data_IF_792140731368
#
_entry.id   IF_792140731368
#
_cell.length_a   1.000
_cell.length_b   1.000
_cell.length_c   1.000
_cell.angle_alpha   90.00
_cell.angle_beta   90.00
_cell.angle_gamma   90.00
#
_symmetry.space_group_name_H-M   'P 1'
#
loop_
_entity.id
_entity.type
_entity.pdbx_description
1 polymer ?
#
# COMPACT_ATOMS: atom_id res chain seq x y z
N UNK A 1 -5.94 41.96 -10.08
CA UNK A 1 -5.37 40.26 -9.90
C UNK A 1 -4.56 40.40 -8.78
N UNK A 2 -4.78 40.12 -7.43
CA UNK A 2 -3.96 40.11 -6.19
C UNK A 2 -2.74 38.97 -6.34
N UNK A 3 -1.18 39.73 -6.47
CA UNK A 3 -0.39 38.92 -6.22
C UNK A 3 0.08 38.38 -5.04
N UNK A 4 -0.18 36.88 -5.19
CA UNK A 4 0.45 36.32 -3.97
C UNK A 4 1.95 36.46 -3.40
N UNK A 5 1.61 37.37 -2.80
CA UNK A 5 3.34 37.74 -1.47
C UNK A 5 3.31 37.24 -0.54
N UNK A 6 2.48 36.27 0.00
CA UNK A 6 2.74 35.58 1.06
C UNK A 6 4.06 34.92 0.97
N UNK A 7 5.36 34.76 1.89
CA UNK A 7 6.28 34.36 2.08
C UNK A 7 5.79 32.63 2.11
N UNK A 8 6.81 31.84 1.42
CA UNK A 8 6.49 30.34 1.46
C UNK A 8 5.51 29.76 2.45
N UNK A 9 7.18 30.45 4.00
CA UNK A 9 6.37 29.75 4.91
C UNK A 9 4.74 30.21 5.12
N UNK A 10 4.46 31.46 5.41
CA UNK A 10 2.77 31.76 5.33
C UNK A 10 2.03 31.02 4.80
N UNK A 11 2.36 30.78 3.23
CA UNK A 11 1.72 30.16 2.42
C UNK A 11 1.37 28.46 3.11
N UNK A 12 2.51 27.85 3.72
CA UNK A 12 2.64 26.56 4.20
C UNK A 12 1.97 26.64 5.14
N UNK A 13 1.85 27.76 6.37
CA UNK A 13 0.96 27.39 7.23
C UNK A 13 -0.77 27.88 7.00
N UNK A 14 -0.58 28.49 6.18
CA UNK A 14 -2.15 28.32 5.56
C UNK A 14 -2.72 27.05 5.17
N UNK A 15 -1.15 26.80 4.67
CA UNK A 15 -2.47 25.16 3.92
C UNK A 15 -2.67 24.52 5.57
N UNK A 16 -2.03 24.33 6.01
CA UNK A 16 -2.49 23.77 7.55
C UNK A 16 -3.71 23.96 8.12
N UNK A 17 -3.43 25.80 7.90
CA UNK A 17 -5.26 25.81 8.85
C UNK A 17 -6.40 25.63 7.78
N UNK A 18 -6.36 25.75 6.79
CA UNK A 18 -7.37 25.71 5.85
C UNK A 18 -8.20 24.25 6.10
N UNK A 19 -9.08 24.47 6.47
CA UNK A 19 -10.48 23.53 6.43
C UNK A 19 -10.96 23.70 5.18
N UNK A 20 -11.51 21.82 4.74
CA UNK A 20 -12.29 21.53 3.65
C UNK A 20 -13.12 23.11 3.41
N UNK A 21 -13.99 23.03 1.95
CA UNK A 21 -14.89 23.79 1.90
C UNK A 21 -16.40 23.27 2.04
N UNK A 22 -17.28 23.91 2.39
CA UNK A 22 -18.40 23.03 2.89
C UNK A 22 -19.01 22.76 1.34
N UNK A 23 -19.66 21.56 1.17
CA UNK A 23 -20.09 21.29 -0.31
C UNK A 23 -18.80 20.79 -1.19
N UNK A 24 -17.87 20.85 -1.10
CA UNK A 24 -16.87 20.57 -2.41
C UNK A 24 -16.08 19.37 -1.49
N UNK A 25 -15.89 18.37 -3.04
CA UNK A 25 -15.93 17.32 -3.08
C UNK A 25 -14.26 17.22 -3.07
N UNK A 26 -13.57 16.02 -1.72
CA UNK A 26 -12.45 15.57 -1.61
C UNK A 26 -11.85 14.62 -1.95
N UNK A 27 -10.57 14.51 -2.14
CA UNK A 27 -10.03 13.32 -2.22
C UNK A 27 -9.08 12.77 -1.31
N UNK A 28 -8.32 11.60 -0.66
CA UNK A 28 -7.58 11.77 0.16
C UNK A 28 -6.40 10.90 -0.21
N UNK A 29 -5.54 11.53 -0.05
CA UNK A 29 -3.73 10.98 -0.32
C UNK A 29 -3.29 11.10 0.16
N UNK A 30 -1.93 10.08 0.12
CA UNK A 30 -0.68 9.89 1.50
C UNK A 30 0.64 9.86 0.41
N UNK A 31 1.78 10.79 0.52
CA UNK A 31 2.73 11.07 0.40
C UNK A 31 3.63 10.41 1.30
N UNK A 32 4.65 9.08 1.50
CA UNK A 32 5.50 8.71 2.23
C UNK A 32 6.96 8.03 1.91
N UNK A 33 7.54 7.94 2.80
CA UNK A 33 8.11 6.82 2.49
C UNK A 33 8.91 5.11 3.10
N UNK A 34 8.62 4.20 2.34
CA UNK A 34 8.88 3.17 3.80
C UNK A 34 10.11 2.78 4.21
N UNK A 35 10.61 2.03 5.31
CA UNK A 35 11.98 1.59 5.52
C UNK A 35 12.44 1.70 4.55
N UNK A 36 11.92 0.36 3.44
CA UNK A 36 12.97 0.40 2.49
C UNK A 36 13.08 1.53 1.31
N UNK A 37 12.73 2.20 0.96
CA UNK A 37 13.15 3.61 1.15
C UNK A 37 12.19 3.59 -0.69
N UNK A 38 11.41 3.01 -0.73
CA UNK A 38 9.73 3.25 -1.94
C UNK A 38 9.30 4.14 -1.12
N UNK A 39 8.87 5.25 -2.32
CA UNK A 39 7.85 6.06 -2.39
C UNK A 39 6.14 5.31 -2.14
N UNK A 40 5.70 6.07 -1.17
CA UNK A 40 4.65 5.59 -0.70
C UNK A 40 3.54 6.55 -1.66
N UNK A 41 2.74 6.66 -2.39
CA UNK A 41 1.70 7.47 -3.03
C UNK A 41 0.62 6.12 -2.66
N UNK A 42 -0.35 6.65 -2.15
CA UNK A 42 -1.64 6.16 -1.74
C UNK A 42 -2.89 7.19 -1.73
N UNK A 43 -3.70 6.16 -1.88
CA UNK A 43 -5.38 6.96 -1.57
C UNK A 43 -6.47 5.67 -1.41
N UNK A 44 -7.72 7.21 -0.75
CA UNK A 44 -8.89 6.06 -0.30
C UNK A 44 -9.22 5.66 -1.48
N UNK A 45 -9.71 4.47 -1.76
CA UNK A 45 -10.57 3.74 -2.67
C UNK A 45 -11.51 2.69 -2.35
N UNK A 46 -12.41 3.09 -3.52
CA UNK A 46 -13.28 1.92 -3.84
C UNK A 46 -13.60 0.90 -4.47
N UNK A 47 -13.70 -0.50 -4.37
CA UNK A 47 -14.00 -1.37 -5.52
C UNK A 47 -14.44 -1.59 -6.79
N UNK A 48 -14.62 -1.40 -8.00
CA UNK A 48 -14.91 -1.02 -9.26
C UNK A 48 -14.80 -2.06 -10.46
N UNK A 49 -15.26 -2.97 -9.84
CA UNK A 49 -15.03 -4.30 -10.69
C UNK A 49 -13.98 -4.94 -10.91
N UNK A 50 -13.68 -6.06 -11.50
CA UNK A 50 -12.58 -7.08 -11.89
C UNK A 50 -11.75 -6.63 -13.56
N UNK A 51 -10.80 -7.00 -13.53
CA UNK A 51 -10.14 -6.99 -15.02
C UNK A 51 -10.77 -8.48 -15.89
N UNK A 52 -11.28 -8.35 -16.98
CA UNK A 52 -11.48 -8.89 -17.82
C UNK A 52 -10.74 -10.03 -17.94
N UNK A 53 -9.47 -10.18 -18.44
CA UNK A 53 -8.71 -10.95 -18.68
C UNK A 53 -8.17 -11.81 -16.80
N UNK A 54 -7.76 -12.83 -17.26
CA UNK A 54 -7.24 -13.76 -16.11
C UNK A 54 -5.72 -13.90 -16.07
N UNK A 55 -5.00 -13.80 -14.70
CA UNK A 55 -6.08 -13.85 -13.51
C UNK A 55 -6.79 -12.48 -13.19
N UNK A 56 -7.99 -12.73 -12.59
CA UNK A 56 -9.06 -11.35 -12.60
C UNK A 56 -8.56 -10.46 -11.33
N UNK A 57 -8.10 -9.60 -11.71
CA UNK A 57 -8.01 -8.61 -10.52
C UNK A 57 -8.40 -7.56 -10.15
N UNK A 58 -8.63 -7.26 -8.98
CA UNK A 58 -9.36 -5.68 -8.24
C UNK A 58 -9.17 -4.87 -9.06
N UNK A 59 -10.38 -4.09 -9.59
CA UNK A 59 -10.35 -2.79 -9.96
C UNK A 59 -10.75 -1.66 -9.03
N UNK A 60 -9.72 -0.85 -8.71
CA UNK A 60 -9.92 -0.15 -7.98
C UNK A 60 -10.08 1.56 -8.29
N UNK A 61 -10.90 2.60 -7.64
CA UNK A 61 -10.94 4.02 -8.04
C UNK A 61 -10.53 4.80 -7.05
N UNK A 62 -9.86 5.44 -6.92
CA UNK A 62 -9.62 6.81 -5.95
C UNK A 62 -11.58 7.46 -6.12
N UNK A 63 -11.81 7.43 -4.38
CA UNK A 63 -13.26 7.74 -4.02
C UNK A 63 -12.98 9.38 -3.97
N UNK A 64 -14.32 9.80 -3.62
CA UNK A 64 -14.52 10.96 -3.03
C UNK A 64 -14.59 10.83 -1.37
N UNK A 65 -14.35 11.41 -0.40
CA UNK A 65 -14.70 11.33 0.87
C UNK A 65 -15.09 12.21 1.42
N UNK A 66 -16.12 11.97 2.67
CA UNK A 66 -16.46 12.60 3.84
C UNK A 66 -15.29 13.45 4.64
N UNK A 67 -14.97 15.02 4.26
CA UNK A 67 -13.57 15.10 4.74
C UNK A 67 -13.78 15.99 5.91
N UNK A 68 -15.42 15.71 6.61
CA UNK A 68 -15.14 16.21 8.22
C UNK A 68 -14.81 14.82 9.06
N UNK A 69 -15.03 13.63 8.64
CA UNK A 69 -15.01 12.98 9.45
C UNK A 69 -13.08 12.53 9.51
N UNK A 70 -13.00 12.78 8.19
CA UNK A 70 -10.99 12.44 8.04
C UNK A 70 -10.41 13.51 8.29
N UNK A 71 -10.90 14.75 7.98
CA UNK A 71 -9.99 15.95 8.85
C UNK A 71 -10.24 15.84 10.23
N UNK A 72 -11.46 15.79 10.81
CA UNK A 72 -11.03 15.55 12.28
C UNK A 72 -10.48 14.55 13.10
N UNK A 73 -10.53 13.43 12.44
CA UNK A 73 -9.63 12.27 13.13
C UNK A 73 -8.27 12.75 12.81
N UNK A 74 -7.96 13.17 11.49
CA UNK A 74 -6.47 12.80 11.57
C UNK A 74 -5.89 14.17 12.62
N UNK A 75 -6.94 15.66 12.45
CA UNK A 75 -6.81 16.34 14.11
C UNK A 75 -6.33 15.45 14.99
N UNK A 76 -7.18 15.18 15.41
CA UNK A 76 -7.18 14.66 16.60
C UNK A 76 -5.98 14.13 17.71
N UNK A 77 -5.55 13.42 16.23
CA UNK A 77 -3.80 12.21 16.45
C UNK A 77 -3.09 12.71 15.80
N UNK A 78 -3.01 14.63 15.73
CA UNK A 78 -1.87 15.27 15.47
C UNK A 78 -1.25 14.79 13.89
N UNK A 79 -2.01 14.14 13.02
CA UNK A 79 -1.60 13.66 11.57
C UNK A 79 -2.21 15.18 10.67
N UNK A 80 -2.65 15.66 10.54
CA UNK A 80 -3.16 16.80 10.30
C UNK A 80 -3.32 16.84 8.49
N UNK A 81 -4.17 16.87 7.79
CA UNK A 81 -3.93 16.77 6.46
C UNK A 81 -3.54 18.18 5.62
N UNK A 82 -2.56 18.50 4.72
CA UNK A 82 -2.74 19.49 3.77
C UNK A 82 -3.87 19.29 3.32
N UNK A 83 -5.30 21.09 3.23
CA UNK A 83 -6.36 20.86 2.85
C UNK A 83 -5.72 21.77 1.24
N UNK A 84 -5.45 20.81 0.04
CA UNK A 84 -5.39 21.38 -1.36
C UNK A 84 -6.16 22.04 -2.43
N UNK A 85 -6.70 23.04 -2.54
CA UNK A 85 -7.71 23.35 -2.89
C UNK A 85 -7.67 23.93 -4.20
N UNK A 86 -6.41 24.29 -4.89
CA UNK A 86 -5.81 24.54 -6.48
C UNK A 86 -4.83 24.02 -6.84
N UNK A 87 -4.15 24.00 -7.81
CA UNK A 87 -3.16 23.17 -8.47
C UNK A 87 -1.90 23.90 -7.69
N UNK A 88 -1.64 25.11 -7.34
CA UNK A 88 -0.98 25.94 -7.51
C UNK A 88 0.02 26.00 -6.17
N UNK A 89 -1.06 25.11 -5.15
CA UNK A 89 -0.71 24.71 -4.03
C UNK A 89 0.44 23.16 -3.70
N UNK A 90 -0.13 22.35 -5.35
CA UNK A 90 0.42 20.80 -4.81
C UNK A 90 1.44 20.52 -4.80
N UNK A 91 2.36 21.27 -5.39
CA UNK A 91 3.77 21.19 -5.25
C UNK A 91 3.98 21.15 -3.79
N UNK A 92 3.63 22.49 -3.09
CA UNK A 92 3.92 22.32 -1.45
C UNK A 92 3.92 20.92 -0.59
N UNK A 93 2.62 20.42 -0.52
CA UNK A 93 2.39 19.39 -0.07
C UNK A 93 3.28 18.19 -0.77
N UNK A 94 3.38 18.08 -2.02
CA UNK A 94 4.32 16.82 -3.26
C UNK A 94 5.80 17.08 -2.65
N UNK A 95 6.46 18.63 -1.40
CA UNK A 95 7.94 18.45 -1.20
C UNK A 95 7.96 18.43 0.65
N UNK A 96 6.16 18.23 1.08
CA UNK A 96 6.41 18.48 2.51
C UNK A 96 5.82 16.86 2.81
N UNK A 97 5.41 15.77 1.50
CA UNK A 97 4.57 14.32 1.60
C UNK A 97 3.25 14.43 3.09
N UNK A 98 3.18 13.34 3.69
CA UNK A 98 2.05 13.29 4.31
C UNK A 98 1.02 13.16 3.52
N UNK A 99 -0.44 13.10 4.62
CA UNK A 99 -1.44 13.52 4.29
C UNK A 99 -2.06 14.79 3.79
N UNK A 100 -2.70 14.05 2.43
CA UNK A 100 -3.59 15.77 1.65
C UNK A 100 -5.03 15.32 1.59
N UNK A 101 -6.08 16.32 1.30
CA UNK A 101 -7.17 16.65 1.05
C UNK A 101 -7.31 17.29 -0.62
N UNK A 102 -7.27 16.76 -1.51
CA UNK A 102 -7.38 17.29 -2.76
C UNK A 102 -9.02 17.40 -3.43
N UNK A 103 -8.75 18.89 -3.36
CA UNK A 103 -10.22 19.26 -4.14
C UNK A 103 -10.28 18.60 -5.39
N UNK A 104 -11.31 17.76 -6.05
CA UNK A 104 -11.77 17.36 -7.26
C UNK A 104 -10.67 17.61 -8.56
N UNK A 105 -11.10 19.14 -8.88
CA UNK A 105 -9.82 19.45 -9.95
C UNK A 105 -8.77 19.17 -9.57
N UNK A 106 -8.23 19.23 -8.54
CA UNK A 106 -6.97 19.37 -8.33
C UNK A 106 -6.13 17.45 -8.32
N UNK A 107 -6.91 17.07 -7.81
CA UNK A 107 -6.78 15.36 -7.68
C UNK A 107 -7.13 14.61 -9.37
N UNK A 108 -8.32 15.76 -10.57
CA UNK A 108 -8.11 15.08 -11.43
C UNK A 108 -6.56 15.46 -12.17
N UNK A 109 -6.26 16.74 -11.99
CA UNK A 109 -5.20 17.54 -12.89
C UNK A 109 -4.17 16.34 -12.46
N UNK A 110 -3.31 16.00 -11.36
CA UNK A 110 -2.27 15.48 -10.41
C UNK A 110 -2.58 14.10 -11.03
N UNK A 111 -3.57 13.09 -10.65
CA UNK A 111 -3.77 11.65 -10.34
C UNK A 111 -4.91 11.51 -11.52
N UNK A 112 -5.11 11.93 -12.78
CA UNK A 112 -6.08 11.34 -13.62
C UNK A 112 -6.36 9.63 -13.88
N UNK A 113 -4.90 9.22 -13.42
CA UNK A 113 -5.11 7.53 -13.55
C UNK A 113 -5.41 6.69 -12.13
N UNK A 114 -5.37 7.83 -11.04
CA UNK A 114 -6.00 6.88 -10.06
C UNK A 114 -7.60 7.14 -9.84
N UNK A 115 -8.51 8.08 -10.78
CA UNK A 115 -9.48 8.25 -11.09
C UNK A 115 -10.48 7.54 -11.62
N UNK A 116 -9.79 6.48 -12.64
CA UNK A 116 -10.26 5.66 -13.37
C UNK A 116 -9.66 4.01 -12.52
N UNK A 117 -10.51 2.86 -13.35
CA UNK A 117 -10.27 1.98 -12.81
C UNK A 117 -9.48 1.32 -13.30
N UNK A 118 -8.10 0.87 -12.25
CA UNK A 118 -6.83 0.44 -12.32
C UNK A 118 -6.68 -0.95 -11.99
N UNK A 119 -5.88 -2.02 -12.08
CA UNK A 119 -6.10 -2.92 -11.33
C UNK A 119 -4.82 -3.01 -10.16
N UNK A 120 -5.39 -3.79 -9.26
CA UNK A 120 -4.60 -3.61 -7.94
C UNK A 120 -4.35 -5.91 -7.77
N UNK A 121 -2.81 -5.46 -7.30
CA UNK A 121 -2.63 -6.96 -6.29
C UNK A 121 -2.52 -6.93 -5.04
N UNK A 122 -2.47 -7.25 -4.12
CA UNK A 122 -2.78 -7.44 -2.16
C UNK A 122 -1.67 -8.41 -1.91
N UNK A 123 -0.58 -7.59 -1.54
CA UNK A 123 0.73 -7.84 -0.35
C UNK A 123 0.33 -8.92 0.55
N UNK A 124 0.84 -9.79 1.19
CA UNK A 124 0.48 -10.17 2.47
C UNK A 124 0.19 -9.36 3.48
N UNK A 125 0.40 -8.69 3.45
CA UNK A 125 0.65 -7.45 4.53
C UNK A 125 -0.43 -6.50 4.32
N UNK A 126 -1.95 -6.72 3.10
CA UNK A 126 -2.87 -5.92 2.98
C UNK A 126 -2.94 -5.42 2.14
N UNK A 127 -1.64 -4.66 1.84
CA UNK A 127 -1.89 -3.09 0.96
C UNK A 127 -1.83 -3.92 -0.33
N UNK A 128 -2.58 -3.21 -0.82
CA UNK A 128 -3.28 -2.86 -2.36
C UNK A 128 -2.36 -1.81 -3.04
N UNK A 129 -1.38 -2.50 -4.18
CA UNK A 129 -0.47 -1.86 -4.77
C UNK A 129 -1.04 -2.16 -6.28
N UNK A 130 -0.16 -1.63 -7.24
CA UNK A 130 -0.23 -1.68 -8.91
C UNK A 130 0.44 -2.86 -8.86
N UNK A 131 -0.13 -3.83 -10.07
CA UNK A 131 0.66 -4.75 -10.58
C UNK A 131 2.27 -4.35 -10.93
N UNK A 132 2.40 -3.81 -11.61
CA UNK A 132 3.98 -2.72 -12.02
C UNK A 132 4.79 -2.31 -10.76
N UNK A 133 4.26 -1.76 -9.85
CA UNK A 133 5.20 -1.97 -8.51
C UNK A 133 5.44 -3.08 -7.78
N UNK A 134 4.40 -4.11 -7.75
CA UNK A 134 4.77 -5.29 -7.25
C UNK A 134 5.90 -6.22 -7.82
N UNK A 135 6.01 -5.80 -9.50
CA UNK A 135 6.94 -6.53 -10.75
C UNK A 135 6.53 -8.44 -10.54
N UNK A 136 7.80 -8.73 -10.42
CA UNK A 136 7.72 -10.12 -10.90
C UNK A 136 6.49 -10.98 -9.76
N UNK A 137 6.56 -10.63 -8.60
CA UNK A 137 5.72 -11.51 -7.51
C UNK A 137 4.25 -11.06 -8.15
N UNK A 138 3.54 -9.95 -9.23
CA UNK A 138 2.62 -9.89 -9.60
C UNK A 138 2.55 -10.70 -11.00
N UNK A 139 3.23 -10.88 -11.36
CA UNK A 139 3.23 -11.42 -12.56
C UNK A 139 3.09 -13.35 -12.77
N UNK A 140 4.16 -14.03 -11.83
CA UNK A 140 4.25 -14.87 -11.62
C UNK A 140 3.64 -15.95 -10.81
N UNK A 141 2.82 -16.84 -11.22
CA UNK A 141 1.87 -17.33 -10.34
C UNK A 141 2.34 -18.53 -9.50
N UNK A 142 3.04 -19.08 -10.19
CA UNK A 142 3.79 -20.63 -9.52
C UNK A 142 5.38 -20.10 -8.76
N UNK A 143 5.34 -19.74 -7.56
CA UNK A 143 6.88 -20.19 -7.07
C UNK A 143 8.05 -20.68 -7.10
N UNK A 144 9.16 -19.49 -7.56
CA UNK A 144 10.39 -20.24 -8.54
C UNK A 144 10.50 -21.56 -7.41
N UNK A 145 11.90 -22.71 -8.02
CA UNK A 145 12.15 -23.80 -7.18
C UNK A 145 12.74 -23.48 -5.80
N UNK A 146 13.92 -21.86 -6.28
CA UNK A 146 14.09 -21.69 -4.74
C UNK A 146 13.20 -20.89 -3.68
N UNK A 147 12.07 -20.09 -4.01
CA UNK A 147 11.50 -19.62 -2.86
C UNK A 147 10.63 -20.26 -2.96
N UNK A 148 10.05 -22.49 -3.10
CA UNK A 148 9.41 -23.11 -3.15
C UNK A 148 10.71 -23.68 -1.13
N UNK A 149 11.92 -23.41 -1.60
CA UNK A 149 12.78 -24.65 -0.99
C UNK A 149 12.93 -23.17 0.15
N UNK A 150 12.64 -22.18 -0.01
CA UNK A 150 12.97 -21.15 1.11
C UNK A 150 11.31 -21.32 2.12
N UNK A 151 10.71 -21.80 1.61
CA UNK A 151 9.01 -21.39 2.36
C UNK A 151 8.99 -22.66 2.76
N UNK A 152 9.61 -24.04 2.44
CA UNK A 152 9.85 -25.06 3.23
C UNK A 152 10.89 -24.57 4.43
N UNK A 153 12.21 -24.01 4.55
CA UNK A 153 12.84 -24.55 5.12
C UNK A 153 12.32 -23.64 6.29
N UNK A 154 11.50 -22.66 5.93
CA UNK A 154 11.34 -21.45 7.00
C UNK A 154 10.60 -22.55 8.06
N UNK A 155 9.41 -23.29 7.62
CA UNK A 155 8.21 -24.21 7.93
C UNK A 155 8.60 -25.73 8.31
N UNK A 156 9.92 -25.78 8.43
CA UNK A 156 10.73 -26.79 9.27
C UNK A 156 10.40 -28.02 8.33
N UNK A 157 10.43 -27.59 7.03
CA UNK A 157 9.68 -28.74 6.01
C UNK A 157 8.98 -29.54 6.42
N UNK A 158 7.82 -28.99 7.26
CA UNK A 158 6.36 -29.59 7.58
C UNK A 158 5.18 -28.44 7.54
N UNK A 159 4.08 -29.64 6.88
CA UNK A 159 3.02 -28.83 7.10
C UNK A 159 2.51 -28.10 8.31
N UNK A 160 2.44 -27.06 7.84
CA UNK A 160 2.26 -25.82 8.73
C UNK A 160 0.44 -26.27 10.09
N UNK A 161 -0.39 -26.68 9.23
CA UNK A 161 -1.43 -27.41 9.87
C UNK A 161 -1.25 -28.72 10.88
N UNK A 162 -1.23 -29.66 10.09
CA UNK A 162 -0.83 -31.22 11.06
C UNK A 162 0.54 -31.18 11.42
N UNK A 163 1.07 -30.72 11.04
CA UNK A 163 2.90 -30.90 11.54
C UNK A 163 2.97 -32.39 10.72
N UNK A 164 2.88 -33.04 9.40
CA UNK A 164 2.95 -33.94 9.03
C UNK A 164 4.56 -33.59 8.05
N UNK A 165 5.46 -34.27 7.81
CA UNK A 165 6.49 -34.07 6.69
C UNK A 165 6.73 -35.91 6.23
N UNK A 166 8.06 -35.40 5.42
CA UNK A 166 8.22 -36.70 4.92
C UNK A 166 9.12 -37.46 5.58
N UNK A 167 9.78 -36.56 7.02
CA UNK A 167 10.70 -37.59 8.06
C UNK A 167 9.83 -38.37 8.81
N UNK A 168 8.70 -38.19 8.78
CA UNK A 168 7.98 -38.76 10.02
C UNK A 168 6.52 -39.79 9.13
N UNK A 169 6.47 -39.63 8.06
CA UNK A 169 5.48 -39.95 6.90
C UNK A 169 5.99 -40.05 5.45
N UNK A 170 6.64 -41.10 5.29
CA UNK A 170 6.84 -41.06 3.74
C UNK A 170 5.88 -41.37 2.31
N UNK A 171 4.31 -40.93 2.53
CA UNK A 171 3.77 -41.11 1.49
C UNK A 171 3.55 -39.22 1.67
N UNK A 172 3.85 -38.54 2.54
CA UNK A 172 3.75 -37.05 2.69
C UNK A 172 4.28 -36.68 1.30
N UNK A 173 3.87 -35.77 0.66
CA UNK A 173 4.30 -34.37 -0.15
C UNK A 173 3.85 -33.61 0.49
N UNK A 174 4.82 -32.36 0.33
CA UNK A 174 4.58 -30.91 0.40
C UNK A 174 4.56 -30.19 -0.51
N UNK A 175 3.61 -28.96 -0.44
CA UNK A 175 3.93 -28.24 -1.60
C UNK A 175 3.71 -26.23 -0.64
N UNK A 176 3.84 -25.59 -1.66
CA UNK A 176 3.53 -24.19 -1.38
C UNK A 176 2.70 -23.70 -1.70
N UNK A 177 1.66 -23.15 -0.27
CA UNK A 177 0.52 -22.64 -0.70
C UNK A 177 0.34 -21.19 -0.56
N UNK A 178 -0.28 -20.95 -1.77
CA UNK A 178 -0.80 -19.00 -0.96
C UNK A 178 -2.11 -19.24 -0.16
N UNK A 179 -1.65 -17.96 0.80
CA UNK A 179 -2.33 -18.32 1.91
C UNK A 179 -3.56 -16.86 1.15
N UNK A 180 -3.24 -16.28 0.77
CA UNK A 180 -3.95 -15.69 -0.40
C UNK A 180 -4.19 -15.79 -1.80
N UNK A 181 -5.13 -16.88 -2.90
CA UNK A 181 -4.70 -17.01 -3.85
C UNK A 181 -4.08 -16.42 -4.65
N UNK A 182 -3.62 -16.39 -5.42
CA UNK A 182 -3.15 -16.00 -6.88
C UNK A 182 -4.34 -15.44 -7.39
N UNK A 183 -5.75 -15.94 -7.93
CA UNK A 183 -7.08 -15.86 -8.42
C UNK A 183 -7.57 -14.64 -7.51
N UNK A 184 -7.32 -14.28 -6.52
CA UNK A 184 -7.84 -13.46 -5.94
C UNK A 184 -6.98 -11.90 -5.35
N UNK A 185 -6.00 -12.11 -6.37
CA UNK A 185 -5.11 -10.77 -6.11
C UNK A 185 -3.97 -11.11 -5.31
N UNK A 186 -3.74 -12.14 -4.70
CA UNK A 186 -2.77 -13.00 -3.84
C UNK A 186 -0.94 -12.45 -5.02
N UNK A 187 -0.18 -11.90 -3.86
CA UNK A 187 0.94 -12.31 -4.78
C UNK A 187 1.73 -13.67 -4.52
N UNK A 188 2.90 -13.23 -5.36
CA UNK A 188 3.76 -14.85 -5.17
C UNK A 188 4.89 -14.35 -4.47
N UNK A 189 4.68 -14.38 -3.21
CA UNK A 189 5.72 -13.68 -2.34
C UNK A 189 6.37 -14.63 -0.81
N UNK A 190 6.91 -14.23 -0.43
CA UNK A 190 7.32 -15.27 0.77
C UNK A 190 6.21 -15.08 1.70
N UNK A 191 5.78 -13.76 2.47
CA UNK A 191 4.89 -13.70 2.91
C UNK A 191 3.26 -14.24 2.88
N UNK A 192 3.02 -14.38 1.48
CA UNK A 192 1.84 -15.15 1.01
C UNK A 192 2.32 -16.26 0.80
N UNK A 193 3.26 -17.03 0.86
CA UNK A 193 3.31 -18.61 1.47
C UNK A 193 3.19 -19.66 2.33
N UNK A 194 3.20 -20.64 2.20
CA UNK A 194 3.33 -21.54 3.50
C UNK A 194 3.20 -22.66 2.99
N UNK A 195 3.60 -24.12 3.81
CA UNK A 195 4.07 -25.41 3.34
C UNK A 195 2.92 -26.17 4.18
N UNK A 196 1.88 -26.49 2.91
CA UNK A 196 1.21 -27.59 3.22
C UNK A 196 1.16 -28.79 2.74
N UNK A 197 0.75 -30.15 3.44
CA UNK A 197 1.10 -31.53 2.59
C UNK A 197 -0.13 -31.21 1.75
N UNK A 198 -0.38 -31.79 0.99
CA UNK A 198 -1.29 -32.16 -0.08
C UNK A 198 -2.71 -32.92 0.13
N UNK A 199 -2.23 -33.16 1.46
CA UNK A 199 -3.98 -33.39 2.37
C UNK A 199 -4.34 -32.63 3.08
N UNK A 200 -3.48 -31.69 3.39
CA UNK A 200 -4.20 -30.23 4.16
C UNK A 200 -4.34 -29.19 2.76
N UNK A 201 -3.65 -29.09 1.78
CA UNK A 201 -3.76 -28.48 0.72
C UNK A 201 -5.27 -28.15 0.29
N UNK A 202 -5.68 -29.84 -0.45
CA UNK A 202 -6.68 -29.61 -1.01
C UNK A 202 -7.81 -29.77 -0.18
N UNK A 203 -7.45 -30.40 1.33
CA UNK A 203 -8.95 -30.32 2.22
C UNK A 203 -9.21 -28.57 2.51
N UNK A 204 -8.42 -27.83 2.53
CA UNK A 204 -8.88 -26.27 2.92
C UNK A 204 -9.98 -25.88 1.66
N UNK A 205 -10.87 -25.41 2.85
CA UNK A 205 -11.98 -25.03 2.15
C UNK A 205 -12.63 -23.54 3.12
N UNK A 206 -12.60 -22.57 2.93
CA UNK A 206 -12.41 -22.15 1.18
C UNK A 206 -11.03 -22.39 1.06
N UNK A 207 -10.52 -21.81 0.29
CA UNK A 207 -9.04 -22.75 -0.52
C UNK A 207 -8.04 -21.14 0.41
N UNK A 208 -8.30 -20.56 0.51
CA UNK A 208 -7.60 -19.41 1.74
C UNK A 208 -8.11 -19.22 3.20
N UNK A 209 -7.06 -19.28 3.97
CA UNK A 209 -6.93 -19.23 5.84
C UNK A 209 -6.45 -18.03 6.17
N UNK A 210 -6.89 -17.51 6.47
CA UNK A 210 -5.95 -15.95 7.13
C UNK A 210 -5.23 -16.23 8.32
N UNK A 211 -5.93 -17.03 8.78
CA UNK A 211 -4.83 -17.51 10.09
C UNK A 211 -3.61 -17.79 9.54
N UNK A 212 -3.14 -18.24 8.63
CA UNK A 212 -1.73 -19.13 7.67
C UNK A 212 -0.80 -18.47 8.12
N UNK A 213 -1.44 -16.43 7.72
CA UNK A 213 -0.54 -15.35 8.10
C UNK A 213 0.47 -15.56 9.26
N UNK A 214 0.17 -15.53 10.51
CA UNK A 214 0.25 -16.31 11.77
C UNK A 214 2.26 -16.85 11.29
N UNK A 215 1.96 -17.87 10.63
CA UNK A 215 3.29 -18.91 10.15
C UNK A 215 4.20 -18.01 9.30
N UNK A 216 3.96 -16.77 8.82
CA UNK A 216 4.86 -16.21 7.63
C UNK A 216 5.49 -14.45 8.48
N UNK A 217 4.64 -13.71 9.75
CA UNK A 217 4.44 -13.22 10.09
C UNK A 217 4.11 -11.78 9.60
N UNK A 218 3.23 -11.86 8.79
CA UNK A 218 2.51 -10.78 7.99
C UNK A 218 1.27 -10.65 8.71
N UNK A 219 0.97 -10.85 9.64
CA UNK A 219 -0.05 -10.57 10.42
C UNK A 219 0.33 -9.25 11.75
N UNK A 220 1.56 -9.45 11.87
CA UNK A 220 2.63 -8.73 13.27
C UNK A 220 2.68 -7.55 11.80
N UNK A 221 3.45 -7.94 11.05
CA UNK A 221 3.19 -6.31 10.08
C UNK A 221 1.77 -5.35 9.35
N UNK A 222 0.79 -6.39 9.19
CA UNK A 222 -0.49 -5.67 9.33
C UNK A 222 -0.67 -4.99 10.02
N UNK A 223 -0.83 -5.08 11.32
CA UNK A 223 -0.55 -4.80 12.58
C UNK A 223 0.11 -3.07 12.98
N UNK A 224 1.71 -3.31 12.51
CA UNK A 224 2.60 -2.31 12.09
C UNK A 224 2.18 -1.13 12.11
N UNK A 225 1.11 -0.86 10.60
CA UNK A 225 0.43 0.36 9.90
C UNK A 225 -0.42 0.73 10.85
N UNK A 226 -0.86 0.30 11.76
CA UNK A 226 -2.06 0.97 12.61
C UNK A 226 -0.73 2.17 13.57
N UNK A 227 0.55 1.88 13.72
CA UNK A 227 0.78 2.65 15.12
C UNK A 227 0.96 4.03 14.30
N UNK A 228 1.10 5.06 15.21
CA UNK A 228 0.79 6.69 14.72
C UNK A 228 2.22 7.20 15.06
N UNK A 229 3.03 6.15 15.50
CA UNK A 229 4.61 6.82 15.58
C UNK A 229 5.24 6.23 13.44
N UNK A 230 4.46 5.10 13.45
CA UNK A 230 5.05 4.65 11.83
C UNK A 230 5.15 5.39 10.96
N UNK A 231 3.82 6.19 10.95
CA UNK A 231 3.28 7.63 9.88
C UNK A 231 4.71 8.40 9.51
N UNK A 232 4.82 9.32 11.42
CA UNK A 232 5.33 10.22 11.31
C UNK A 232 6.54 10.32 11.05
N UNK A 233 7.47 8.71 11.33
CA UNK A 233 8.53 8.33 10.84
C UNK A 233 8.67 8.33 8.98
N UNK A 234 7.76 7.56 8.59
CA UNK A 234 7.65 7.83 6.91
C UNK A 234 7.64 9.00 6.32
N UNK A 235 6.87 10.15 6.69
CA UNK A 235 6.98 11.09 6.05
C UNK A 235 8.27 11.76 6.45
N UNK A 236 9.26 11.65 7.37
CA UNK A 236 9.86 12.39 8.00
C UNK A 236 11.50 11.69 6.70
N UNK A 237 10.88 10.24 6.89
CA UNK A 237 12.12 9.93 5.60
C UNK A 237 11.70 10.03 4.15
N UNK A 238 10.05 10.80 4.16
CA UNK A 238 10.10 11.47 2.67
C UNK A 238 10.46 12.80 2.79
N UNK A 239 10.45 13.82 3.45
CA UNK A 239 11.47 14.61 3.28
C UNK A 239 12.82 14.93 3.40
N UNK A 240 12.90 14.20 4.13
CA UNK A 240 14.65 13.95 3.73
C UNK A 240 15.10 13.40 2.40
N UNK A 241 14.25 12.48 1.71
CA UNK A 241 14.85 12.23 1.10
C UNK A 241 14.66 12.96 -0.32
N UNK A 242 13.26 14.00 -0.14
CA UNK A 242 13.17 14.64 -1.63
C UNK A 242 14.27 15.93 -1.05
N UNK A 243 14.17 16.38 0.18
CA UNK A 243 15.27 17.19 0.59
C UNK A 243 16.82 17.16 -0.23
N UNK A 244 17.03 16.00 -0.17
CA UNK A 244 18.53 15.65 -0.45
C UNK A 244 18.33 15.04 -2.15
N UNK A 245 16.77 14.59 -3.21
CA UNK A 245 17.07 15.07 -3.95
C UNK A 245 17.43 16.58 -5.17
N UNK A 246 16.44 17.26 -3.91
CA UNK A 246 16.60 19.14 -4.46
C UNK A 246 18.17 19.44 -4.11
N UNK A 247 18.90 19.30 -3.02
CA UNK A 247 20.43 19.55 -2.79
C UNK A 247 21.21 18.86 -3.92
N UNK A 248 20.90 17.67 -4.42
CA UNK A 248 21.19 16.91 -5.60
C UNK A 248 21.86 17.80 -6.62
N UNK A 249 20.24 18.08 -7.35
CA UNK A 249 19.93 19.11 -8.89
C UNK A 249 20.34 20.39 -8.43
N UNK A 250 20.20 21.25 -7.68
CA UNK A 250 20.98 22.35 -7.53
C UNK A 250 22.46 22.44 -6.82
N UNK A 251 22.91 21.64 -6.82
CA UNK A 251 24.81 21.07 -6.95
C UNK A 251 24.82 20.85 -8.78
N UNK A 252 24.38 20.12 -9.47
CA UNK A 252 24.11 19.64 -10.70
C UNK A 252 23.65 20.58 -11.75
N UNK A 253 22.86 21.76 -11.39
CA UNK A 253 22.56 22.83 -11.91
C UNK A 253 23.87 24.28 -11.94
N UNK A 254 24.32 23.99 -11.57
CA UNK A 254 25.67 24.98 -11.32
C UNK A 254 26.97 24.47 -12.36
#
# INVERSE_FOLDING_TARGET
>A
MPRCSNPLEERILNLYKSAPIDGAEYYFFTLARSEDGEIIESCYSHFAGFTEEKPRRDLRVASPIRYEVIWRTLNDVGQQPLTIHCSEDAPIWMFLGGHALLASEVAQHLFPHRLKPHPVVIRATGEMVSPELAGEAAERRAPTRKMRMEVFDRDGRRCVICGQSPRNSVQVELEAHHIRPWGMSGLTEMLNLVTLCSACHDGLSPHFDHTLYEHTGADQMRSRGRNLNDYTESVDRYRTHVKALLARELKLGR
#
